data_IF_067025472329
#
_entry.id   IF_067025472329
#
_cell.length_a   1.000
_cell.length_b   1.000
_cell.length_c   1.000
_cell.angle_alpha   90.00
_cell.angle_beta   90.00
_cell.angle_gamma   90.00
#
_symmetry.space_group_name_H-M   'P 1'
#
loop_
_entity.id
_entity.type
_entity.pdbx_description
1 polymer ?
#
# COMPACT_ATOMS: atom_id res chain seq x y z
N UNK A 1 12.89 50.42 56.05
CA UNK A 1 14.21 49.03 55.52
C UNK A 1 13.36 48.52 55.54
N UNK A 2 13.84 47.41 54.05
CA UNK A 2 13.82 46.22 53.13
C UNK A 2 11.57 45.45 53.71
N UNK A 3 11.46 45.44 52.31
CA UNK A 3 9.70 44.76 52.31
C UNK A 3 10.07 43.10 52.00
N UNK A 4 8.95 42.66 52.94
CA UNK A 4 8.96 41.36 52.92
C UNK A 4 7.64 40.80 51.95
N UNK A 5 8.39 40.73 50.69
CA UNK A 5 7.32 39.39 50.06
C UNK A 5 8.10 38.64 48.83
N UNK A 6 7.58 37.39 49.28
CA UNK A 6 8.06 36.08 48.82
C UNK A 6 7.06 35.39 48.41
N UNK A 7 6.42 35.82 47.19
CA UNK A 7 5.36 34.80 45.94
C UNK A 7 5.64 32.99 46.64
N UNK A 8 4.49 32.67 46.75
CA UNK A 8 4.07 31.27 46.80
C UNK A 8 3.70 30.90 45.44
N UNK A 9 4.96 30.20 44.64
CA UNK A 9 4.57 29.92 43.60
C UNK A 9 3.88 28.31 43.23
N UNK A 10 2.64 28.71 43.14
CA UNK A 10 1.64 27.33 42.71
C UNK A 10 2.33 26.37 41.51
N UNK A 11 3.28 25.63 41.59
CA UNK A 11 3.75 24.21 40.62
C UNK A 11 2.53 23.49 39.76
N UNK A 12 1.22 24.18 39.28
CA UNK A 12 0.49 23.60 38.59
C UNK A 12 0.94 22.64 37.97
N UNK A 13 1.09 21.14 38.22
CA UNK A 13 1.66 20.15 36.71
C UNK A 13 -0.28 20.08 36.15
N UNK A 14 -0.32 20.20 35.39
CA UNK A 14 -1.31 20.19 34.08
C UNK A 14 -0.86 18.48 33.92
N UNK A 15 -1.23 17.66 34.59
CA UNK A 15 -1.75 16.59 33.84
C UNK A 15 -2.16 16.21 32.74
N UNK A 16 -2.18 16.70 31.60
CA UNK A 16 -2.53 16.18 29.96
C UNK A 16 -2.86 14.86 30.04
N UNK A 17 -3.81 13.63 30.48
CA UNK A 17 -4.32 12.75 30.29
C UNK A 17 -4.44 12.72 28.63
N UNK A 18 -3.59 11.65 27.68
CA UNK A 18 -3.32 11.51 26.58
C UNK A 18 -4.45 11.01 26.17
N UNK A 19 -5.91 11.01 25.82
CA UNK A 19 -6.98 10.31 25.32
C UNK A 19 -6.48 9.80 24.65
N UNK A 20 -7.07 8.12 24.55
CA UNK A 20 -6.96 7.55 23.21
C UNK A 20 -7.83 8.25 21.42
N UNK A 21 -7.08 9.27 20.76
CA UNK A 21 -7.92 9.18 19.61
C UNK A 21 -8.70 8.49 18.72
N UNK A 22 -9.72 8.54 18.59
CA UNK A 22 -10.82 7.65 18.58
C UNK A 22 -10.84 7.93 16.65
N UNK A 23 -10.20 7.33 16.16
CA UNK A 23 -9.57 7.19 14.99
C UNK A 23 -10.87 6.80 13.86
N UNK A 24 -11.62 6.04 14.24
CA UNK A 24 -13.03 5.49 13.82
C UNK A 24 -14.04 6.44 14.03
N UNK A 25 -14.21 8.20 14.26
CA UNK A 25 -14.89 9.29 14.37
C UNK A 25 -14.70 10.04 13.68
N UNK A 26 -13.39 10.17 12.76
CA UNK A 26 -13.04 10.88 11.64
C UNK A 26 -14.10 10.69 10.76
N UNK A 27 -15.01 11.73 10.71
CA UNK A 27 -16.13 11.53 9.65
C UNK A 27 -15.76 11.18 7.90
N UNK A 28 -16.69 10.54 7.33
CA UNK A 28 -16.15 10.65 5.88
C UNK A 28 -16.30 11.78 4.95
N UNK A 29 -15.58 12.84 5.33
CA UNK A 29 -16.11 14.20 4.84
C UNK A 29 -15.98 13.22 3.18
N UNK A 30 -16.81 14.36 2.19
CA UNK A 30 -16.65 13.95 1.00
C UNK A 30 -15.64 15.41 0.39
N UNK A 31 -14.44 15.45 0.90
CA UNK A 31 -13.12 16.24 0.78
C UNK A 31 -12.16 15.51 -0.13
N UNK A 32 -11.92 15.89 -1.58
CA UNK A 32 -11.43 15.22 -1.96
C UNK A 32 -9.42 15.79 -1.81
N UNK A 33 -8.73 14.26 -1.26
CA UNK A 33 -7.40 14.56 -0.36
C UNK A 33 -6.41 15.41 -1.81
N UNK A 34 -6.19 16.73 -1.54
CA UNK A 34 -5.49 17.34 -2.31
C UNK A 34 -4.34 17.24 -1.65
N UNK A 35 -3.77 16.88 -0.99
CA UNK A 35 -2.26 16.60 0.22
C UNK A 35 -1.38 16.36 -1.04
N UNK A 36 -0.96 16.63 -2.45
CA UNK A 36 -0.05 17.13 -3.29
C UNK A 36 1.46 16.83 -2.70
N UNK A 37 1.85 15.65 -2.95
CA UNK A 37 3.61 15.27 -2.37
C UNK A 37 3.84 15.00 -4.68
N UNK A 38 4.93 16.36 -4.06
CA UNK A 38 5.42 16.34 -5.32
C UNK A 38 6.60 15.24 -5.77
N UNK A 39 7.02 14.10 -4.85
CA UNK A 39 7.48 12.93 -4.94
C UNK A 39 6.88 11.22 -5.31
N UNK A 40 5.52 11.75 -4.91
CA UNK A 40 4.01 10.86 -5.41
C UNK A 40 2.93 11.76 -6.10
N UNK A 41 3.02 12.28 -7.19
CA UNK A 41 2.43 12.65 -8.35
C UNK A 41 0.90 12.18 -8.32
N UNK A 42 -0.43 12.62 -7.98
CA UNK A 42 -1.53 11.42 -7.65
C UNK A 42 -2.88 12.22 -7.26
N UNK A 43 -3.75 11.41 -6.79
CA UNK A 43 -4.43 11.50 -5.53
C UNK A 43 -4.46 10.65 -4.75
N UNK A 44 -4.70 10.57 -3.50
CA UNK A 44 -4.08 9.91 -2.67
C UNK A 44 -5.57 8.87 -2.75
N UNK A 45 -5.08 6.96 -2.69
CA UNK A 45 -5.81 6.67 -2.50
C UNK A 45 -6.22 5.63 -1.72
N UNK A 46 -5.80 5.64 -0.81
CA UNK A 46 -6.25 5.45 1.04
C UNK A 46 -4.34 5.12 1.07
N UNK A 47 -4.52 3.90 2.30
CA UNK A 47 -3.50 4.07 3.70
C UNK A 47 -3.09 2.78 3.58
N UNK A 48 -2.00 2.32 4.14
CA UNK A 48 -1.36 0.95 4.26
C UNK A 48 -0.53 0.92 5.87
N UNK A 49 -0.54 0.19 6.86
CA UNK A 49 0.45 -0.58 7.64
C UNK A 49 1.48 -1.18 7.21
N UNK A 50 2.65 -0.68 7.36
CA UNK A 50 3.86 -1.96 7.56
C UNK A 50 4.44 -1.78 8.70
N UNK A 51 5.11 -3.15 8.81
CA UNK A 51 5.46 -3.57 10.06
C UNK A 51 7.15 -3.30 10.19
N UNK A 52 7.74 -3.01 9.50
CA UNK A 52 9.09 -2.63 9.89
C UNK A 52 9.78 -1.41 9.44
N UNK A 53 10.31 -0.74 9.92
CA UNK A 53 11.41 0.66 9.10
C UNK A 53 12.07 0.12 7.69
N UNK A 54 12.36 -0.84 7.63
CA UNK A 54 12.95 -1.61 6.51
C UNK A 54 12.10 -1.99 5.58
N UNK A 55 10.93 -2.16 5.40
CA UNK A 55 9.87 -1.90 4.79
C UNK A 55 9.31 -0.47 4.19
N UNK A 56 9.16 0.72 5.25
CA UNK A 56 9.09 1.82 4.92
C UNK A 56 10.33 2.29 4.14
N UNK A 57 11.39 2.23 4.38
CA UNK A 57 12.34 2.53 3.68
C UNK A 57 12.24 1.95 2.52
N UNK A 58 12.19 1.05 2.32
CA UNK A 58 11.98 0.17 0.49
C UNK A 58 10.95 1.21 -0.05
N UNK A 59 9.83 1.21 0.29
CA UNK A 59 8.52 1.99 -0.28
C UNK A 59 9.16 3.52 -0.31
N UNK A 60 9.49 4.12 0.84
CA UNK A 60 9.80 5.56 0.66
C UNK A 60 10.90 5.69 -0.49
N UNK A 61 11.85 4.66 -0.83
CA UNK A 61 13.32 4.72 -1.49
C UNK A 61 12.91 4.48 -2.76
N UNK A 62 12.05 3.16 -3.15
CA UNK A 62 11.89 3.00 -4.80
C UNK A 62 10.00 3.61 -4.86
N UNK A 63 9.44 4.74 -4.26
CA UNK A 63 8.35 4.86 -4.11
C UNK A 63 7.20 4.34 -4.76
N UNK A 64 7.60 3.13 -4.12
CA UNK A 64 6.55 1.62 -4.59
C UNK A 64 6.16 0.90 -3.42
N UNK A 65 5.03 0.10 -3.53
CA UNK A 65 4.88 -0.86 -2.17
C UNK A 65 5.72 -2.04 -2.64
N UNK A 66 5.56 -2.88 -2.01
CA UNK A 66 6.19 -4.52 -2.19
C UNK A 66 4.99 -5.25 -2.88
N UNK A 67 4.95 -6.18 -3.64
CA UNK A 67 4.18 -7.27 -3.89
C UNK A 67 3.73 -8.56 -3.04
N UNK A 68 3.54 -7.76 -1.84
CA UNK A 68 3.62 -9.52 -0.53
C UNK A 68 2.21 -9.36 -0.17
N UNK A 69 1.84 -10.57 -0.24
CA UNK A 69 0.41 -10.92 0.15
C UNK A 69 0.57 -10.32 1.53
N UNK A 70 -0.75 -9.70 1.89
CA UNK A 70 -1.39 -9.47 3.87
C UNK A 70 -1.55 -10.39 4.25
N UNK A 71 -1.35 -10.53 5.38
CA UNK A 71 -2.19 -11.10 6.84
C UNK A 71 -3.85 -10.85 6.46
N UNK A 72 -4.60 -11.98 6.66
CA UNK A 72 -5.79 -11.76 5.99
C UNK A 72 -6.46 -11.74 4.72
N UNK A 73 -6.30 -12.34 3.52
CA UNK A 73 -6.74 -12.30 2.06
C UNK A 73 -8.13 -12.31 1.84
N UNK A 74 -9.03 -11.28 1.89
CA UNK A 74 -9.86 -11.08 1.33
C UNK A 74 -10.41 -11.16 0.03
N UNK A 75 -9.52 -10.42 -0.41
CA UNK A 75 -10.14 -10.05 -1.99
C UNK A 75 -8.96 -10.79 -2.89
N UNK A 76 -8.06 -11.74 -2.55
CA UNK A 76 -7.48 -12.71 -3.63
C UNK A 76 -6.06 -12.23 -3.11
N UNK A 77 -4.75 -13.06 -3.40
CA UNK A 77 -3.88 -13.06 -2.82
C UNK A 77 -2.70 -11.66 -3.44
N UNK A 78 -2.99 -11.91 -5.29
CA UNK A 78 -2.56 -11.12 -5.84
C UNK A 78 -2.19 -9.94 -5.87
N UNK A 79 -2.70 -9.35 -4.75
CA UNK A 79 -2.95 -7.91 -5.16
C UNK A 79 -2.29 -6.89 -3.42
N UNK A 80 -1.96 -5.77 -3.43
CA UNK A 80 -1.69 -5.33 -2.24
C UNK A 80 -3.03 -4.41 -1.94
N UNK A 81 -2.99 -4.13 -0.27
CA UNK A 81 -4.20 -3.91 0.33
C UNK A 81 -4.07 -2.37 0.87
N UNK A 82 -5.18 -1.61 1.08
CA UNK A 82 -5.13 -0.61 1.64
C UNK A 82 -6.31 0.00 2.60
N UNK A 83 -6.40 1.03 3.78
CA UNK A 83 -7.34 1.14 3.98
C UNK A 83 -8.20 2.39 4.00
N UNK A 84 -9.24 2.64 4.21
CA UNK A 84 -9.74 4.14 3.88
C UNK A 84 -9.42 5.53 4.86
N UNK A 85 -8.81 5.22 6.37
CA UNK A 85 -7.97 5.87 6.81
C UNK A 85 -6.64 5.13 7.62
N UNK A 86 -6.04 6.03 8.39
CA UNK A 86 -4.78 5.85 8.61
C UNK A 86 -4.77 5.09 9.68
N UNK A 87 -3.83 3.61 10.23
CA UNK A 87 -3.94 2.85 10.83
C UNK A 87 -5.00 1.88 11.58
N UNK A 88 -5.86 1.89 10.19
CA UNK A 88 -7.06 1.10 10.65
C UNK A 88 -6.89 -0.38 9.73
N UNK A 89 -5.57 -0.55 8.90
CA UNK A 89 -5.50 -2.06 8.50
C UNK A 89 -4.44 -2.50 9.50
N UNK A 90 -4.65 -3.46 10.20
CA UNK A 90 -4.25 -4.06 10.99
C UNK A 90 -3.14 -4.40 11.97
N UNK A 91 -2.01 -3.55 12.19
CA UNK A 91 -0.54 -3.93 12.05
C UNK A 91 -0.49 -3.54 13.78
N UNK A 92 -0.05 -4.12 14.41
CA UNK A 92 0.11 -4.22 15.94
C UNK A 92 1.67 -4.09 15.83
N UNK A 93 2.14 -3.49 17.23
CA UNK A 93 3.50 -3.18 17.40
C UNK A 93 4.59 -1.84 17.97
N UNK A 94 5.58 -2.19 18.42
CA UNK A 94 6.37 -0.95 18.23
C UNK A 94 7.39 -1.08 17.12
N UNK A 95 7.38 0.20 16.50
CA UNK A 95 7.75 0.16 15.18
C UNK A 95 7.16 0.01 13.86
N UNK A 96 5.95 -0.18 14.32
CA UNK A 96 4.80 0.17 12.95
C UNK A 96 5.08 1.86 12.20
N UNK A 97 5.32 1.36 10.90
CA UNK A 97 5.09 2.78 10.11
C UNK A 97 3.89 2.81 9.19
N UNK A 98 2.82 4.02 9.14
CA UNK A 98 1.57 4.69 8.59
C UNK A 98 2.01 5.04 7.35
N UNK A 99 1.51 4.29 6.27
CA UNK A 99 1.53 4.75 4.76
C UNK A 99 0.59 5.38 3.70
N UNK A 100 0.90 6.32 2.89
CA UNK A 100 -0.27 6.75 2.17
C UNK A 100 0.19 6.44 0.94
N UNK A 101 -0.83 6.21 0.23
CA UNK A 101 -0.72 5.50 -1.40
C UNK A 101 -1.76 6.81 -2.65
N UNK A 102 -0.86 7.18 -3.28
CA UNK A 102 -1.03 7.61 -3.89
C UNK A 102 -1.31 7.11 -5.70
N UNK A 103 -2.12 7.54 -6.88
CA UNK A 103 -1.88 7.39 -7.83
C UNK A 103 -2.02 8.44 -9.05
N UNK A 104 -2.37 7.73 -10.04
CA UNK A 104 -2.65 8.67 -11.53
C UNK A 104 -4.08 8.32 -11.39
N UNK A 105 -4.60 10.08 -11.35
CA UNK A 105 -5.90 9.86 -11.16
C UNK A 105 -6.96 9.90 -12.79
N UNK A 106 -5.93 9.70 -14.34
CA UNK A 106 -6.95 9.53 -15.24
C UNK A 106 -6.92 7.40 -15.59
N UNK A 107 -5.73 7.24 -14.61
CA UNK A 107 -6.00 5.90 -14.41
C UNK A 107 -6.48 5.30 -13.43
N UNK A 108 -6.81 5.89 -12.33
CA UNK A 108 -7.28 5.17 -11.41
C UNK A 108 -9.32 5.74 -12.01
N UNK A 109 -9.47 6.41 -12.53
CA UNK A 109 -10.98 6.83 -13.33
C UNK A 109 -11.03 5.63 -13.94
N UNK A 110 -10.38 5.55 -14.77
CA UNK A 110 -10.09 4.52 -16.20
C UNK A 110 -10.28 2.64 -16.28
N UNK A 111 -9.69 2.57 -14.71
CA UNK A 111 -9.62 1.15 -14.10
C UNK A 111 -10.92 0.51 -13.80
N UNK A 112 -11.44 -0.97 -14.19
CA UNK A 112 -12.28 -0.80 -13.45
C UNK A 112 -12.79 -1.23 -11.93
N UNK A 113 -13.95 -1.09 -11.60
CA UNK A 113 -14.11 -1.23 -10.42
C UNK A 113 -15.31 -2.39 -9.69
N UNK A 114 -14.84 -3.02 -8.37
CA UNK A 114 -16.06 -4.27 -7.88
C UNK A 114 -16.27 -3.71 -6.60
N UNK A 115 -17.10 -3.64 -6.51
CA UNK A 115 -17.43 -4.21 -5.15
C UNK A 115 -18.01 -4.90 -4.59
N UNK A 116 -17.33 -5.75 -3.51
CA UNK A 116 -17.94 -7.30 -3.03
C UNK A 116 -18.75 -7.08 -2.03
N UNK A 117 -19.59 -8.22 -2.09
CA UNK A 117 -21.03 -8.04 -0.67
C UNK A 117 -20.30 -8.68 0.51
N UNK A 118 -21.18 -8.07 1.60
CA UNK A 118 -20.81 -7.74 3.18
C UNK A 118 -21.41 -9.17 3.62
N UNK A 119 -22.12 -9.77 3.07
CA UNK A 119 -23.16 -10.60 3.46
C UNK A 119 -22.76 -12.45 3.78
N UNK A 120 -22.54 -12.93 4.86
CA UNK A 120 -21.38 -13.75 5.30
C UNK A 120 -22.33 -15.07 4.46
N UNK A 121 -22.69 -15.48 3.74
CA UNK A 121 -23.48 -16.97 2.77
C UNK A 121 -22.52 -16.35 2.03
N UNK A 122 -22.21 -14.98 1.30
CA UNK A 122 -21.75 -14.37 -0.23
C UNK A 122 -20.16 -14.71 -0.22
N UNK A 123 -19.84 -13.96 1.51
CA UNK A 123 -18.83 -13.65 1.65
C UNK A 123 -17.36 -14.73 1.54
N UNK A 124 -18.64 -16.14 1.72
CA UNK A 124 -17.73 -17.85 1.41
C UNK A 124 -17.35 -18.09 0.41
N UNK A 125 -18.48 -17.83 -0.35
CA UNK A 125 -18.09 -17.96 -2.46
C UNK A 125 -17.59 -16.88 -2.88
N UNK A 126 -17.50 -15.59 -2.99
CA UNK A 126 -17.33 -14.40 -3.91
C UNK A 126 -15.71 -14.15 -3.00
N UNK A 127 -15.06 -14.60 -1.60
CA UNK A 127 -14.13 -13.63 -1.11
C UNK A 127 -13.01 -15.22 -0.60
N UNK A 128 -11.72 -14.75 0.03
CA UNK A 128 -10.71 -15.62 0.32
C UNK A 128 -9.93 -16.60 -0.29
N UNK A 129 -10.54 -17.02 -1.64
CA UNK A 129 -9.35 -17.35 -2.82
C UNK A 129 -9.36 -16.80 -3.76
N UNK A 130 -8.40 -16.66 -5.03
CA UNK A 130 -8.08 -15.92 -6.13
C UNK A 130 -9.53 -16.56 -6.89
N UNK A 131 -9.90 -17.48 -7.12
CA UNK A 131 -10.64 -18.35 -7.76
C UNK A 131 -12.43 -17.58 -7.43
N UNK A 132 -12.66 -17.59 -6.70
CA UNK A 132 -13.77 -17.18 -5.86
C UNK A 132 -13.76 -15.50 -6.35
N UNK A 133 -13.03 -15.08 -6.36
CA UNK A 133 -12.33 -13.60 -5.96
C UNK A 133 -12.81 -13.04 -8.09
N UNK A 134 -11.74 -14.13 -8.92
CA UNK A 134 -12.08 -13.43 -10.27
C UNK A 134 -12.95 -14.15 -10.82
N UNK A 135 -14.13 -15.30 -10.03
CA UNK A 135 -15.18 -15.61 -10.76
C UNK A 135 -16.41 -14.55 -10.27
N UNK A 136 -16.43 -14.01 -9.47
CA UNK A 136 -16.97 -13.01 -8.95
C UNK A 136 -17.24 -11.74 -9.58
N UNK A 137 -15.52 -11.16 -10.09
CA UNK A 137 -15.60 -10.12 -11.16
C UNK A 137 -16.23 -10.16 -12.17
N UNK A 138 -15.84 -11.58 -12.72
CA UNK A 138 -16.72 -12.31 -13.75
C UNK A 138 -18.47 -11.85 -13.60
N UNK A 139 -18.77 -12.85 -13.21
CA UNK A 139 -20.21 -12.77 -12.75
C UNK A 139 -20.55 -11.40 -12.36
N UNK A 140 -20.24 -10.44 -11.94
CA UNK A 140 -21.14 -9.23 -11.35
C UNK A 140 -20.82 -8.34 -12.81
N UNK A 141 -19.72 -8.57 -13.37
CA UNK A 141 -19.37 -7.57 -14.55
C UNK A 141 -20.31 -7.96 -15.96
N UNK A 142 -20.35 -9.50 -16.06
CA UNK A 142 -20.70 -10.05 -17.18
C UNK A 142 -20.04 -10.24 -18.29
N UNK A 143 -18.74 -10.48 -17.93
CA UNK A 143 -17.49 -10.97 -18.48
C UNK A 143 -16.63 -9.77 -18.69
N UNK A 144 -17.22 -8.54 -18.82
CA UNK A 144 -17.06 -7.36 -19.04
C UNK A 144 -15.91 -6.82 -18.42
N UNK A 145 -15.37 -7.54 -17.81
CA UNK A 145 -13.98 -7.08 -16.47
C UNK A 145 -12.86 -8.04 -16.33
N UNK A 146 -12.08 -7.99 -16.79
CA UNK A 146 -10.43 -8.68 -16.30
C UNK A 146 -10.30 -8.70 -14.95
N UNK A 147 -10.20 -9.60 -13.87
CA UNK A 147 -10.07 -9.87 -12.90
C UNK A 147 -8.53 -9.55 -12.23
N UNK A 148 -7.58 -10.01 -13.08
CA UNK A 148 -5.98 -8.95 -12.94
C UNK A 148 -6.04 -7.65 -13.27
N UNK A 149 -7.24 -6.76 -13.98
CA UNK A 149 -7.25 -5.45 -14.34
C UNK A 149 -8.18 -4.33 -13.67
N UNK A 150 -9.24 -5.46 -12.35
CA UNK A 150 -10.01 -4.56 -11.76
C UNK A 150 -9.88 -4.64 -10.48
N UNK A 151 -9.97 -3.02 -9.77
CA UNK A 151 -9.75 -2.87 -8.53
C UNK A 151 -11.04 -3.24 -7.95
N UNK A 152 -10.50 -3.80 -6.06
CA UNK A 152 -11.45 -4.61 -5.48
C UNK A 152 -12.06 -4.25 -4.36
N UNK A 153 -13.39 -3.78 -4.41
CA UNK A 153 -13.49 -2.88 -2.58
C UNK A 153 -14.32 -3.74 -1.75
N UNK A 154 -14.18 -3.62 -0.33
CA UNK A 154 -15.05 -3.90 0.36
C UNK A 154 -15.47 -2.99 1.54
N UNK A 155 -16.31 -3.51 2.45
CA UNK A 155 -16.61 -2.86 3.32
C UNK A 155 -15.95 -3.74 4.77
N UNK A 156 -15.38 -3.23 5.69
CA UNK A 156 -15.30 -3.95 7.32
C UNK A 156 -16.15 -3.78 8.03
N UNK A 157 -16.12 -4.18 9.20
CA UNK A 157 -16.63 -3.69 10.50
C UNK A 157 -16.86 -2.09 10.62
N UNK A 158 -15.23 -2.01 10.37
CA UNK A 158 -15.13 -0.13 11.25
C UNK A 158 -14.39 0.42 10.30
N UNK A 159 -13.92 -0.15 9.08
CA UNK A 159 -13.04 0.56 7.92
C UNK A 159 -13.27 -0.03 6.50
N UNK A 160 -13.04 0.51 5.05
CA UNK A 160 -12.94 0.24 3.83
C UNK A 160 -12.01 -0.28 3.46
N UNK A 161 -11.52 -2.02 2.55
CA UNK A 161 -10.43 -2.40 2.16
C UNK A 161 -10.74 -2.14 1.00
N UNK A 162 -9.12 -1.91 0.03
CA UNK A 162 -9.14 -2.03 -1.16
C UNK A 162 -8.30 -2.43 -1.32
N UNK A 163 -8.64 -3.63 -2.74
CA UNK A 163 -7.16 -4.25 -3.23
C UNK A 163 -7.15 -4.13 -4.80
N UNK A 164 -5.96 -3.66 -4.65
CA UNK A 164 -5.36 -3.57 -6.20
C UNK A 164 -4.04 -4.21 -6.21
N UNK A 165 -4.46 -5.30 -7.69
CA UNK A 165 -3.72 -6.39 -8.34
C UNK A 165 -2.44 -6.09 -8.63
N UNK A 166 -1.44 -7.25 -8.62
CA UNK A 166 -0.27 -7.19 -9.16
C UNK A 166 -0.01 -6.38 -10.16
N UNK A 167 -0.77 -6.62 -11.22
CA UNK A 167 -0.21 -6.00 -12.67
C UNK A 167 -0.86 -4.59 -12.66
N UNK A 168 -1.68 -3.87 -11.58
CA UNK A 168 -2.80 -2.76 -11.84
C UNK A 168 -0.87 -1.55 -10.71
N UNK A 169 -0.91 -1.82 -10.32
CA UNK A 169 0.59 -1.04 -9.53
C UNK A 169 1.02 -0.30 -10.26
N UNK A 170 1.75 -1.09 -11.11
CA UNK A 170 2.85 -0.24 -11.93
C UNK A 170 1.68 1.00 -13.44
N UNK A 171 0.77 0.18 -13.87
CA UNK A 171 0.30 0.94 -14.90
C UNK A 171 -0.70 2.09 -14.24
N UNK A 172 -1.42 1.86 -12.90
CA UNK A 172 -2.01 3.44 -12.28
C UNK A 172 -0.88 4.20 -11.38
N UNK A 173 0.52 3.84 -11.83
CA UNK A 173 1.84 4.35 -11.03
C UNK A 173 1.46 4.66 -9.40
N UNK A 174 1.00 3.21 -8.53
CA UNK A 174 0.60 3.37 -7.46
C UNK A 174 2.32 3.65 -6.40
N UNK A 175 2.30 5.10 -6.38
CA UNK A 175 3.03 5.42 -5.09
C UNK A 175 3.05 5.45 -4.13
N UNK A 176 4.08 5.29 -2.92
CA UNK A 176 3.83 5.09 -1.34
C UNK A 176 5.06 6.10 -0.82
N UNK A 177 4.54 6.63 0.19
CA UNK A 177 5.17 7.68 1.35
C UNK A 177 4.94 7.08 3.02
N UNK A 178 5.62 6.12 3.63
CA UNK A 178 5.58 6.27 4.98
C UNK A 178 5.94 6.66 6.04
N UNK A 179 5.76 6.81 6.93
CA UNK A 179 6.07 7.65 7.86
C UNK A 179 6.22 6.86 9.73
N UNK A 180 6.96 7.39 10.51
CA UNK A 180 6.72 6.30 11.47
C UNK A 180 5.64 6.97 12.28
N UNK A 181 5.11 6.11 13.19
CA UNK A 181 3.49 6.17 13.45
C UNK A 181 3.24 7.63 14.44
N UNK A 182 4.23 7.92 15.26
CA UNK A 182 4.04 9.24 15.80
C UNK A 182 3.71 10.44 15.13
N UNK A 183 4.74 10.33 14.01
CA UNK A 183 4.56 11.86 12.84
C UNK A 183 3.29 11.69 12.04
N UNK A 184 2.75 10.43 11.69
CA UNK A 184 1.70 10.06 11.09
C UNK A 184 0.18 10.50 11.18
N UNK A 185 0.49 10.42 12.67
CA UNK A 185 -0.80 10.75 13.69
C UNK A 185 -0.90 12.08 13.75
N UNK A 186 0.20 12.68 13.86
CA UNK A 186 -0.19 14.09 14.06
C UNK A 186 -0.63 14.82 12.36
N UNK A 187 -0.36 13.89 11.36
CA UNK A 187 -0.53 14.11 9.96
C UNK A 187 -2.21 13.75 9.39
N UNK A 188 -2.95 13.28 10.15
CA UNK A 188 -4.43 13.00 10.17
C UNK A 188 -5.18 14.03 9.51
N UNK A 189 -5.03 15.49 9.80
CA UNK A 189 -5.56 16.60 9.54
C UNK A 189 -5.12 16.31 8.14
N UNK A 190 -4.01 16.53 7.75
CA UNK A 190 -3.67 16.72 5.97
C UNK A 190 -4.00 15.90 4.91
N UNK A 191 -3.98 14.46 6.13
CA UNK A 191 -4.45 13.31 5.07
C UNK A 191 -5.85 12.46 5.61
N UNK A 192 -7.06 13.12 5.47
CA UNK A 192 -8.36 12.91 5.35
C UNK A 192 -8.77 11.42 4.78
N UNK A 193 -9.18 10.47 5.94
CA UNK A 193 -9.88 9.65 4.92
C UNK A 193 -10.24 9.22 3.83
N UNK A 194 -10.40 8.41 2.91
CA UNK A 194 -10.23 8.40 1.57
C UNK A 194 -11.84 7.72 1.34
N UNK A 195 -13.21 8.43 0.65
CA UNK A 195 -14.31 8.25 0.96
C UNK A 195 -14.60 7.11 -0.75
N UNK A 196 -14.54 6.52 -0.98
CA UNK A 196 -14.12 5.47 -2.04
C UNK A 196 -15.95 5.38 -2.20
N UNK A 197 -17.01 5.64 -1.68
CA UNK A 197 -18.20 5.49 -2.06
C UNK A 197 -18.69 6.76 -2.54
N UNK A 198 -17.88 7.59 -3.23
CA UNK A 198 -18.36 9.06 -3.50
C UNK A 198 -17.23 8.96 -4.80
N UNK A 199 -17.29 9.96 -5.68
CA UNK A 199 -16.20 10.77 -6.87
C UNK A 199 -16.01 9.91 -7.74
N UNK A 200 -14.84 9.14 -8.16
CA UNK A 200 -13.70 9.01 -9.50
C UNK A 200 -14.38 7.30 -8.48
N UNK A 201 -14.39 7.12 -7.42
CA UNK A 201 -14.73 5.79 -6.74
C UNK A 201 -16.27 4.76 -7.12
N UNK A 202 -17.63 5.63 -7.24
CA UNK A 202 -18.67 5.60 -7.19
C UNK A 202 -19.05 4.76 -8.77
N UNK A 203 -18.15 5.00 -9.40
CA UNK A 203 -18.77 4.93 -10.96
C UNK A 203 -18.24 3.75 -11.34
N UNK A 204 -19.11 2.11 -10.63
CA UNK A 204 -19.12 1.16 -10.99
C UNK A 204 -20.46 0.59 -10.82
N UNK A 205 -21.09 -0.34 -12.59
CA UNK A 205 -22.20 -0.39 -12.81
C UNK A 205 -22.89 -1.49 -11.71
N UNK A 206 -21.39 -2.13 -11.63
CA UNK A 206 -20.98 -3.61 -10.26
C UNK A 206 -21.60 -3.08 -9.08
N UNK A 207 -21.63 -2.19 -8.36
CA UNK A 207 -22.34 -1.66 -7.24
C UNK A 207 -23.58 -1.69 -6.88
N UNK A 208 -24.47 -1.71 -8.16
CA UNK A 208 -26.07 -1.57 -7.58
C UNK A 208 -26.15 -3.28 -8.05
N UNK A 209 -25.86 -3.98 -9.26
CA UNK A 209 -25.65 -5.38 -9.00
C UNK A 209 -25.43 -6.08 -7.88
N UNK A 210 -24.54 -5.66 -6.97
CA UNK A 210 -24.33 -5.77 -5.41
C UNK A 210 -25.03 -5.70 -4.82
N UNK A 211 -25.52 -4.37 -4.63
CA UNK A 211 -26.57 -3.59 -4.01
C UNK A 211 -27.86 -4.55 -3.91
N UNK A 212 -27.99 -5.14 -5.30
CA UNK A 212 -29.25 -6.28 -5.32
C UNK A 212 -28.78 -7.67 -5.36
N UNK A 213 -27.47 -8.08 -4.74
CA UNK A 213 -26.93 -9.48 -4.18
C UNK A 213 -27.45 -9.21 -2.58
N UNK A 214 -27.12 -8.47 -2.08
CA UNK A 214 -27.04 -8.05 -0.85
C UNK A 214 -28.51 -7.69 -0.04
N UNK A 215 -29.56 -7.54 -0.94
CA UNK A 215 -30.72 -7.17 -0.43
C UNK A 215 -31.23 -8.39 -0.88
N UNK A 216 -30.90 -9.43 -1.38
CA UNK A 216 -31.56 -10.73 -1.25
C UNK A 216 -30.99 -11.57 -0.07
N UNK A 217 -30.62 -10.97 1.05
CA UNK A 217 -30.08 -11.23 2.23
C UNK A 217 -30.30 -12.44 2.48
N UNK A 218 -30.33 -13.56 3.19
CA UNK A 218 -30.22 -14.92 3.62
C UNK A 218 -30.70 -16.09 2.60
N UNK A 219 -31.95 -15.57 1.58
CA UNK A 219 -32.03 -15.96 0.42
C UNK A 219 -31.61 -16.47 -0.66
N UNK A 220 -30.21 -15.62 -0.93
CA UNK A 220 -29.39 -15.79 -1.77
C UNK A 220 -28.08 -16.90 -1.77
N UNK A 221 -28.68 -17.94 -2.53
CA UNK A 221 -27.63 -18.98 -3.20
C UNK A 221 -26.58 -18.54 -3.66
N UNK A 222 -25.30 -18.72 -3.83
CA UNK A 222 -23.89 -18.34 -4.10
C UNK A 222 -23.98 -18.23 -5.47
N UNK A 223 -24.37 -17.09 -6.01
CA UNK A 223 -24.39 -16.88 -7.85
C UNK A 223 -23.02 -17.35 -8.83
N UNK A 224 -21.65 -17.74 -8.17
CA UNK A 224 -20.71 -18.22 -8.67
C UNK A 224 -20.66 -19.30 -8.23
N UNK A 225 -21.13 -20.44 -8.46
CA UNK A 225 -20.40 -21.71 -7.95
C UNK A 225 -19.22 -21.72 -8.91
N UNK A 226 -17.91 -21.98 -8.00
CA UNK A 226 -16.45 -22.39 -8.22
C UNK A 226 -16.49 -22.87 -9.69
N UNK A 227 -16.35 -22.66 -10.84
CA UNK A 227 -15.98 -23.66 -11.68
C UNK A 227 -15.26 -24.93 -11.73
N UNK A 228 -15.50 -26.54 -11.13
CA UNK A 228 -15.13 -26.99 -10.71
C UNK A 228 -13.44 -27.37 -11.09
N UNK A 229 -12.53 -26.84 -10.25
CA UNK A 229 -11.27 -26.52 -10.20
C UNK A 229 -10.82 -28.00 -11.39
N UNK A 230 -9.85 -27.78 -12.56
CA UNK A 230 -10.14 -28.42 -13.36
C UNK A 230 -8.95 -30.16 -13.29
N UNK A 231 -10.21 -31.18 -12.88
CA UNK A 231 -9.68 -32.17 -12.36
C UNK A 231 -8.83 -32.94 -13.49
N UNK A 232 -7.40 -32.79 -12.85
CA UNK A 232 -5.82 -33.14 -12.97
C UNK A 232 -6.08 -34.40 -13.61
N UNK A 233 -6.34 -34.79 -14.79
CA UNK A 233 -6.80 -36.01 -15.36
C UNK A 233 -5.28 -36.59 -15.48
N UNK A 234 -4.74 -36.86 -14.42
CA UNK A 234 -3.83 -38.34 -14.50
C UNK A 234 -4.14 -39.17 -15.38
N UNK A 235 -3.97 -38.87 -16.74
CA UNK A 235 -3.57 -39.64 -17.98
C UNK A 235 -2.43 -39.83 -17.73
N UNK A 236 -2.80 -41.91 -17.48
CA UNK A 236 -1.56 -42.26 -17.42
C UNK A 236 -0.61 -42.75 -18.60
N UNK A 237 0.29 -42.02 -18.48
CA UNK A 237 1.17 -42.02 -20.14
C UNK A 237 2.06 -43.50 -20.10
N UNK A 238 1.53 -44.69 -20.11
CA UNK A 238 2.66 -45.65 -20.05
C UNK A 238 3.92 -45.49 -20.99
N UNK A 239 4.97 -45.72 -20.42
CA UNK A 239 5.80 -45.19 -21.23
C UNK A 239 6.30 -46.67 -21.78
N UNK A 240 6.46 -46.84 -23.11
CA UNK A 240 7.32 -47.92 -23.65
C UNK A 240 8.78 -48.01 -23.34
N UNK A 241 9.86 -49.03 -23.50
CA UNK A 241 11.17 -48.61 -22.87
C UNK A 241 11.72 -49.53 -24.00
N UNK A 242 12.82 -48.69 -24.31
CA UNK A 242 13.86 -48.53 -24.97
C UNK A 242 14.83 -47.28 -25.22
N UNK A 243 16.67 -47.76 -24.72
CA UNK A 243 17.41 -48.52 -24.94
C UNK A 243 17.65 -48.63 -26.48
N UNK A 244 19.01 -48.06 -26.73
CA UNK A 244 19.12 -47.28 -27.49
C UNK A 244 21.18 -47.15 -27.07
N UNK A 245 21.85 -47.38 -27.81
CA UNK A 245 23.34 -46.75 -27.44
C UNK A 245 23.73 -45.55 -28.42
N UNK A 246 24.92 -45.02 -27.41
CA UNK A 246 26.00 -43.87 -27.65
C UNK A 246 26.10 -43.96 -29.41
N UNK A 247 26.55 -42.50 -29.72
CA UNK A 247 28.12 -42.63 -29.83
C UNK A 247 28.04 -40.98 -29.52
N UNK A 248 29.68 -40.63 -29.80
CA UNK A 248 30.45 -39.32 -29.19
C UNK A 248 30.70 -38.99 -30.89
N UNK A 249 30.51 -37.13 -30.53
CA UNK A 249 31.37 -36.73 -31.18
C UNK A 249 31.33 -34.74 -30.56
N UNK A 250 32.70 -34.40 -30.58
CA UNK A 250 33.24 -32.82 -30.63
C UNK A 250 34.26 -33.23 -32.00
N UNK A 251 34.17 -31.80 -32.43
CA UNK A 251 34.42 -30.59 -32.33
C UNK A 251 34.07 -29.69 -32.83
N UNK A 252 34.02 -28.56 -32.77
CA UNK A 252 35.16 -27.42 -33.13
C UNK A 252 35.05 -26.20 -32.56
N UNK A 253 36.00 -25.46 -32.08
CA UNK A 253 36.12 -24.09 -31.73
C UNK A 253 36.78 -23.31 -33.06
N UNK A 254 36.30 -22.22 -33.60
CA UNK A 254 36.52 -21.12 -34.54
C UNK A 254 36.39 -19.97 -33.83
N UNK A 255 37.13 -18.84 -33.49
CA UNK A 255 37.11 -17.49 -33.36
C UNK A 255 37.34 -16.51 -34.40
N UNK A 256 37.35 -15.77 -34.89
CA UNK A 256 37.95 -14.35 -35.79
C UNK A 256 37.53 -13.23 -35.04
N UNK A 257 38.85 -12.26 -35.19
CA UNK A 257 38.71 -11.20 -34.75
C UNK A 257 38.79 -9.87 -35.76
N UNK A 258 39.19 -8.78 -35.30
CA UNK A 258 39.46 -7.53 -36.60
C UNK A 258 38.71 -7.10 -37.21
N UNK A 259 38.73 -5.80 -38.02
CA UNK A 259 39.15 -4.59 -37.26
C UNK A 259 38.81 -3.38 -38.12
N UNK A 260 38.89 -2.01 -37.81
CA UNK A 260 39.23 -0.98 -38.60
C UNK A 260 38.06 -0.37 -39.27
N UNK A 261 38.41 1.15 -38.64
CA UNK A 261 37.40 1.99 -38.97
C UNK A 261 37.16 3.09 -40.22
N UNK A 262 36.19 3.81 -40.44
CA UNK A 262 36.68 4.81 -41.35
C UNK A 262 35.81 6.17 -40.25
N UNK A 263 36.89 7.33 -40.53
CA UNK A 263 36.41 8.35 -39.78
C UNK A 263 35.87 9.49 -40.75
N UNK A 264 34.86 10.67 -40.53
CA UNK A 264 34.71 11.81 -40.69
C UNK A 264 34.00 12.76 -39.74
N UNK A 265 34.81 14.12 -39.87
CA UNK A 265 34.64 15.21 -38.38
C UNK A 265 34.52 16.42 -38.88
N UNK A 266 33.64 17.25 -38.77
CA UNK A 266 33.05 18.48 -38.72
C UNK A 266 32.65 19.03 -37.35
N UNK A 267 32.34 20.63 -37.03
CA UNK A 267 33.34 21.30 -36.46
C UNK A 267 32.78 22.64 -35.51
N UNK A 268 33.32 23.02 -34.27
CA UNK A 268 32.91 24.14 -33.93
C UNK A 268 31.45 24.40 -34.40
N UNK A 269 30.57 25.87 -33.41
CA UNK A 269 31.03 26.37 -32.51
C UNK A 269 30.27 26.20 -31.24
N UNK A 270 30.74 26.71 -29.98
CA UNK A 270 31.52 27.59 -29.75
C UNK A 270 30.52 28.90 -29.58
N UNK A 271 29.91 29.25 -28.17
CA UNK A 271 29.45 30.57 -27.55
C UNK A 271 29.49 30.57 -25.73
N UNK A 272 30.67 30.92 -25.15
CA UNK A 272 30.18 31.06 -23.71
C UNK A 272 30.31 32.45 -23.05
N UNK A 273 28.66 32.73 -22.35
CA UNK A 273 28.86 33.93 -21.26
C UNK A 273 28.79 33.29 -19.86
N UNK A 274 29.41 34.19 -19.04
CA UNK A 274 29.59 33.76 -17.49
C UNK A 274 29.49 35.03 -16.36
N UNK A 275 29.28 34.23 -15.70
CA UNK A 275 29.23 34.78 -14.14
C UNK A 275 28.58 34.01 -13.21
N UNK A 276 29.09 33.71 -11.55
CA UNK A 276 30.13 33.91 -11.07
C UNK A 276 29.56 35.84 -10.33
N UNK A 277 29.41 35.70 -9.21
CA UNK A 277 29.79 35.02 -8.34
C UNK A 277 28.62 35.51 -7.13
N UNK A 278 28.22 35.34 -5.54
CA UNK A 278 29.72 34.84 -4.75
C UNK A 278 28.27 33.84 -3.47
N UNK A 279 28.96 32.98 -2.70
CA UNK A 279 29.34 33.08 -0.89
C UNK A 279 28.20 34.25 -0.23
N UNK A 280 28.57 33.76 0.92
CA UNK A 280 28.87 32.78 1.69
C UNK A 280 27.64 32.37 2.75
N UNK A 281 27.40 32.04 4.13
CA UNK A 281 28.42 31.35 4.68
C UNK A 281 28.27 30.19 5.97
N UNK A 282 28.87 29.81 7.16
CA UNK A 282 28.96 28.93 8.00
C UNK A 282 27.74 28.62 8.27
N UNK A 283 26.95 27.65 9.23
CA UNK A 283 27.31 27.69 10.73
C UNK A 283 27.02 25.90 10.76
N UNK A 284 27.71 25.46 11.96
CA UNK A 284 27.58 24.07 12.29
C UNK A 284 27.30 23.91 13.85
N UNK A 285 26.53 23.34 14.63
CA UNK A 285 26.42 23.05 15.70
C UNK A 285 26.10 21.69 16.28
N UNK A 286 27.02 21.12 17.15
CA UNK A 286 26.85 19.93 17.74
C UNK A 286 26.14 20.16 19.00
N UNK A 287 25.44 19.00 19.41
CA UNK A 287 24.75 19.37 20.43
C UNK A 287 25.09 17.80 21.53
N UNK A 288 25.66 17.51 22.44
CA UNK A 288 25.67 16.49 23.16
C UNK A 288 24.64 15.55 23.16
N UNK A 289 24.84 14.11 23.53
CA UNK A 289 24.35 13.29 23.70
C UNK A 289 24.30 12.96 25.51
N UNK A 290 23.38 13.35 26.19
CA UNK A 290 23.17 13.23 27.61
C UNK A 290 22.34 11.56 28.39
N UNK A 291 23.50 11.25 29.35
CA UNK A 291 23.08 9.51 29.67
C UNK A 291 22.91 9.58 31.26
N UNK A 292 21.21 10.40 31.11
CA UNK A 292 20.89 9.70 33.11
C UNK A 292 20.28 8.38 33.15
N UNK A 293 21.41 8.13 34.38
CA UNK A 293 21.63 7.07 35.05
C UNK A 293 20.47 7.32 36.01
N UNK A 294 18.89 6.80 36.10
CA UNK A 294 18.52 7.11 37.57
C UNK A 294 18.49 5.83 37.95
N UNK A 295 19.12 5.54 39.28
CA UNK A 295 18.97 4.83 40.20
C UNK A 295 17.36 4.36 40.94
N UNK A 296 17.08 2.98 41.04
CA UNK A 296 15.48 3.19 41.97
C UNK A 296 16.36 2.68 43.27
N UNK A 297 15.51 3.39 44.16
CA UNK A 297 16.08 2.75 45.61
C UNK A 297 15.22 1.70 45.65
N UNK A 298 15.50 1.08 46.90
CA UNK A 298 15.29 -0.40 47.03
C UNK A 298 14.08 -0.31 48.46
N UNK A 299 12.58 0.06 48.37
CA UNK A 299 12.00 -0.06 49.82
C UNK A 299 12.11 -1.35 50.81
N UNK A 300 12.06 -1.80 51.76
CA UNK A 300 11.68 -2.72 53.04
C UNK A 300 10.93 -1.71 53.82
N UNK A 301 9.74 -2.65 53.78
CA UNK A 301 8.71 -2.40 54.92
C UNK A 301 8.37 -3.76 55.26
N UNK A 302 9.07 -4.76 56.00
CA UNK A 302 8.34 -5.81 56.97
C UNK A 302 6.89 -5.48 57.87
N UNK A 303 6.39 -6.00 58.66
CA UNK A 303 6.33 -6.89 59.96
C UNK A 303 7.26 -8.26 59.85
#
# INVERSE_FOLDING_TARGET
MYSSSIFAALAALSLVAATPVDYSLQARGNTQSSAVDYECPGEVIGYRTVSTKALADKVNGKKAFPKDPPNGIDLGGNSVYFSDGFGDYPGGGTGVHWCVAYADTTQLKAANKVWFPENEKLKQCTRFTDNNVDAYILFISGEKFTPASTLRFSSLDSYLQMAVPFSMLDKMKVCGKCFPKADAETMTAKYPRVNWKTGAYAGSNTKQKRDELDARGTAASCPVKASPSPSRSTTSSTSPSASGSATSSKPATTSNPSATATSKAATTSKAATTSKAATTSKAATTSKANKSKSKKPRATSKP
#
